data_IF_809632042613
#
_entry.id   IF_809632042613
#
_cell.length_a   1.000
_cell.length_b   1.000
_cell.length_c   1.000
_cell.angle_alpha   90.00
_cell.angle_beta   90.00
_cell.angle_gamma   90.00
#
_symmetry.space_group_name_H-M   'P 1'
#
loop_
_entity.id
_entity.type
_entity.pdbx_description
1 polymer ?
#
# COMPACT_ATOMS: atom_id res chain seq x y z
N UNK A 1 -2.31 9.06 -33.64
CA UNK A 1 -2.72 7.87 -33.03
C UNK A 1 -2.44 6.81 -31.78
N UNK A 2 -2.82 6.39 -30.81
CA UNK A 2 -1.82 5.64 -30.02
C UNK A 2 -2.06 4.33 -30.64
N UNK A 3 -1.87 3.41 -30.77
CA UNK A 3 -1.85 1.43 -31.44
C UNK A 3 -2.22 1.06 -30.17
N UNK A 4 -3.14 0.29 -29.97
CA UNK A 4 -3.80 -0.69 -28.72
C UNK A 4 -3.61 -0.85 -27.85
N UNK A 5 -2.30 -1.38 -28.37
CA UNK A 5 -1.09 -1.84 -27.05
C UNK A 5 -0.65 -1.01 -26.08
N UNK A 6 -0.10 0.52 -26.69
CA UNK A 6 -0.03 1.29 -26.05
C UNK A 6 -0.72 1.72 -24.85
N UNK A 7 -2.37 1.95 -25.78
CA UNK A 7 -3.66 2.39 -25.11
C UNK A 7 -3.61 1.38 -23.97
N UNK A 8 -3.90 -0.08 -23.98
CA UNK A 8 -3.75 -1.21 -23.28
C UNK A 8 -2.72 -0.88 -21.82
N UNK A 9 -1.60 -0.77 -22.18
CA UNK A 9 -0.41 -0.64 -21.33
C UNK A 9 -0.77 0.61 -20.45
N UNK A 10 -1.24 1.86 -21.03
CA UNK A 10 -1.38 3.07 -20.09
C UNK A 10 -2.50 2.43 -19.63
N UNK A 11 -4.10 1.88 -19.96
CA UNK A 11 -4.99 1.68 -18.65
C UNK A 11 -4.07 0.93 -17.97
N UNK A 12 -3.32 -0.06 -17.82
CA UNK A 12 -3.13 -1.07 -16.86
C UNK A 12 -1.64 -0.18 -15.94
N UNK A 13 -1.41 0.85 -16.55
CA UNK A 13 -0.73 1.78 -15.54
C UNK A 13 -1.56 2.23 -14.39
N UNK A 14 -2.54 2.77 -15.05
CA UNK A 14 -3.76 3.65 -14.64
C UNK A 14 -4.22 3.13 -12.93
N UNK A 15 -4.34 2.14 -13.69
CA UNK A 15 -5.38 0.77 -12.42
C UNK A 15 -3.89 0.99 -11.71
N UNK A 16 -2.64 -0.01 -11.72
CA UNK A 16 -1.44 0.42 -10.57
C UNK A 16 -1.72 1.44 -9.90
N UNK A 17 -1.34 2.36 -10.61
CA UNK A 17 -1.32 3.71 -9.89
C UNK A 17 -2.09 3.83 -8.59
N UNK A 18 -3.34 3.80 -9.33
CA UNK A 18 -4.99 3.80 -8.62
C UNK A 18 -4.71 2.62 -6.88
N UNK A 19 -4.65 2.09 -7.43
CA UNK A 19 -4.25 0.70 -6.57
C UNK A 19 -3.34 0.97 -5.40
N UNK A 20 -2.70 1.58 -5.74
CA UNK A 20 -1.75 1.89 -4.67
C UNK A 20 -1.80 3.14 -3.95
N UNK A 21 -2.26 4.25 -4.96
CA UNK A 21 -3.30 5.54 -3.98
C UNK A 21 -3.86 4.90 -2.81
N UNK A 22 -5.04 4.03 -3.48
CA UNK A 22 -5.78 3.56 -2.52
C UNK A 22 -5.50 2.79 -1.10
N UNK A 23 -4.02 1.94 -1.85
CA UNK A 23 -3.33 1.11 -0.31
C UNK A 23 -2.90 1.84 0.11
N UNK A 24 -2.33 3.05 -0.28
CA UNK A 24 -1.63 4.32 0.73
C UNK A 24 -2.51 4.93 1.96
N UNK A 25 -3.63 5.30 1.35
CA UNK A 25 -4.68 5.98 2.28
C UNK A 25 -5.38 4.86 3.20
N UNK A 26 -5.57 3.61 2.72
CA UNK A 26 -6.06 2.93 3.47
C UNK A 26 -5.39 2.59 4.60
N UNK A 27 -3.80 2.71 4.58
CA UNK A 27 -2.79 2.13 5.71
C UNK A 27 -2.77 3.53 6.78
N UNK A 28 -2.82 4.40 5.98
CA UNK A 28 -2.91 5.74 6.88
C UNK A 28 -3.60 5.33 7.82
N UNK A 29 -4.72 5.86 6.80
CA UNK A 29 -6.17 5.43 8.01
C UNK A 29 -6.21 4.82 8.80
N UNK A 30 -5.66 3.32 8.48
CA UNK A 30 -6.05 2.41 9.01
C UNK A 30 -5.19 2.55 10.79
N UNK A 31 -3.55 2.59 10.38
CA UNK A 31 -2.64 2.74 10.98
C UNK A 31 -3.59 3.79 12.40
N UNK A 32 -3.95 5.00 11.86
CA UNK A 32 -4.49 6.38 12.25
C UNK A 32 -5.37 6.07 13.52
N UNK A 33 -6.61 5.41 13.07
CA UNK A 33 -7.63 5.04 13.39
C UNK A 33 -7.44 3.75 14.70
N UNK A 34 -7.26 2.85 14.10
CA UNK A 34 -6.62 1.59 14.81
C UNK A 34 -5.77 1.46 16.06
N UNK A 35 -4.49 1.89 15.49
CA UNK A 35 -3.27 2.32 16.48
C UNK A 35 -3.02 3.50 17.20
N UNK A 36 -3.75 4.43 16.76
CA UNK A 36 -3.46 5.56 17.54
C UNK A 36 -2.08 6.76 17.49
N UNK A 37 -2.05 6.10 16.14
CA UNK A 37 -0.29 6.79 15.57
C UNK A 37 -0.72 8.28 14.98
N UNK A 38 0.08 9.16 15.36
CA UNK A 38 -0.06 10.61 14.62
C UNK A 38 0.10 10.41 13.45
N UNK A 39 0.14 11.51 12.38
CA UNK A 39 -0.48 11.26 10.96
C UNK A 39 1.22 10.57 10.30
N UNK A 40 2.63 11.43 11.12
CA UNK A 40 3.67 11.17 10.38
C UNK A 40 4.20 9.89 10.71
N UNK A 41 3.97 9.17 11.63
CA UNK A 41 3.99 7.77 12.08
C UNK A 41 3.16 7.14 11.43
N UNK A 42 1.86 7.15 11.24
CA UNK A 42 0.40 6.32 10.06
C UNK A 42 1.61 6.53 8.70
N UNK A 43 1.97 7.56 8.35
CA UNK A 43 2.60 7.36 6.79
C UNK A 43 3.59 6.84 6.92
N UNK A 44 4.95 7.27 7.81
CA UNK A 44 5.74 6.31 7.59
C UNK A 44 5.35 4.62 8.22
N UNK A 45 4.54 4.40 8.70
CA UNK A 45 4.42 2.91 9.09
C UNK A 45 3.74 2.21 7.58
N UNK A 46 3.15 2.91 6.95
CA UNK A 46 2.27 2.49 5.49
C UNK A 46 3.33 2.28 4.66
N UNK A 47 3.91 3.26 4.47
CA UNK A 47 5.36 3.30 3.92
C UNK A 47 6.60 2.27 3.53
N UNK A 48 6.58 2.25 4.85
CA UNK A 48 7.34 0.76 5.17
C UNK A 48 6.83 -0.62 4.94
N UNK A 49 6.02 -0.25 5.10
CA UNK A 49 4.83 -1.51 5.30
C UNK A 49 4.90 -2.25 3.54
N UNK A 50 4.33 -0.88 2.83
CA UNK A 50 3.84 -1.03 1.41
C UNK A 50 5.00 -1.08 0.74
N UNK A 51 6.20 -0.57 1.12
CA UNK A 51 7.48 -1.01 -0.17
C UNK A 51 7.90 -1.43 0.07
N UNK A 52 7.38 -2.97 1.32
CA UNK A 52 8.16 -4.03 2.11
C UNK A 52 9.48 -3.85 2.59
N UNK A 53 9.95 -2.81 2.71
CA UNK A 53 11.09 -2.24 3.27
C UNK A 53 11.21 -2.75 4.85
N UNK A 54 10.31 -3.20 6.11
CA UNK A 54 10.22 -3.60 6.68
C UNK A 54 10.88 -3.61 7.82
N UNK A 55 11.01 -2.29 8.30
CA UNK A 55 12.13 -1.91 9.41
C UNK A 55 11.51 -2.27 10.90
N UNK A 56 10.31 -2.48 10.74
CA UNK A 56 9.20 -3.19 12.11
C UNK A 56 8.04 -1.92 12.44
N UNK A 57 7.42 -1.96 14.07
CA UNK A 57 7.08 -0.89 14.17
C UNK A 57 7.17 0.59 15.26
N UNK A 58 6.69 1.79 14.20
CA UNK A 58 7.25 2.63 14.97
C UNK A 58 6.66 2.64 16.49
N UNK A 59 5.62 2.20 16.48
CA UNK A 59 5.08 2.03 17.73
C UNK A 59 4.55 0.55 18.34
N UNK A 60 4.06 0.43 19.67
CA UNK A 60 3.83 -1.29 19.66
C UNK A 60 2.26 -1.18 18.75
N UNK A 61 1.53 -2.09 18.55
CA UNK A 61 0.69 -2.46 17.78
C UNK A 61 0.04 -3.26 18.54
N UNK A 62 -1.19 -3.50 19.10
CA UNK A 62 -2.45 -4.28 19.63
C UNK A 62 -2.81 -4.98 18.87
N UNK A 63 -3.43 -6.36 18.72
CA UNK A 63 -4.25 -7.19 18.07
C UNK A 63 -4.11 -6.88 16.82
N UNK A 64 -5.79 -6.15 17.20
CA UNK A 64 -6.21 -5.69 15.97
C UNK A 64 -5.77 -5.04 14.68
N UNK A 65 -4.58 -4.20 15.52
CA UNK A 65 -3.79 -3.48 14.56
C UNK A 65 -2.65 -4.71 13.65
N UNK A 66 -2.23 -5.66 14.24
CA UNK A 66 -1.57 -6.56 13.51
C UNK A 66 -2.11 -7.19 13.06
N UNK A 67 -3.75 -7.74 12.64
CA UNK A 67 -4.36 -8.64 12.21
C UNK A 67 -4.32 -7.10 11.07
N UNK A 68 -4.59 -6.37 11.09
CA UNK A 68 -4.43 -5.14 10.00
C UNK A 68 -2.86 -5.26 9.06
N UNK A 69 -2.31 -5.15 10.21
CA UNK A 69 -1.31 -5.19 9.27
C UNK A 69 -1.00 -6.45 8.37
N UNK A 70 -1.19 -7.67 9.18
CA UNK A 70 -0.89 -8.65 8.06
C UNK A 70 -1.55 -8.59 6.79
N UNK A 71 -2.79 -7.78 6.74
CA UNK A 71 -3.96 -7.79 5.75
C UNK A 71 -3.17 -7.12 4.42
N UNK A 72 -2.50 -5.68 5.14
CA UNK A 72 -2.00 -4.65 4.09
C UNK A 72 -0.87 -5.21 3.68
N UNK A 73 0.24 -6.12 4.44
CA UNK A 73 1.09 -6.60 3.53
C UNK A 73 0.74 -7.29 2.42
N UNK A 74 -0.10 -8.64 2.98
CA UNK A 74 -0.18 -9.43 1.97
C UNK A 74 -1.17 -8.75 0.27
N UNK A 75 -1.73 -7.58 0.59
CA UNK A 75 -2.38 -6.60 -0.26
C UNK A 75 -1.29 -5.53 -0.90
N UNK A 76 -0.46 -5.51 0.65
CA UNK A 76 0.43 -4.90 -0.76
C UNK A 76 1.84 -5.34 -1.87
N UNK A 77 1.82 -6.94 -1.19
CA UNK A 77 2.63 -8.17 -2.14
C UNK A 77 1.72 -8.14 -3.77
N UNK A 78 0.72 -8.25 -3.59
CA UNK A 78 -0.02 -8.26 -4.42
C UNK A 78 -0.31 -7.22 -5.55
N UNK A 79 -0.47 -6.02 -5.05
CA UNK A 79 -0.77 -4.95 -5.66
C UNK A 79 0.69 -4.59 -6.43
N UNK A 80 2.00 -4.48 -5.57
CA UNK A 80 3.27 -3.94 -5.86
C UNK A 80 3.50 -4.99 -6.93
N UNK A 81 3.47 -6.78 -6.87
CA UNK A 81 3.66 -7.73 -7.65
C UNK A 81 3.25 -7.10 -9.07
N UNK A 82 1.68 -6.90 -8.96
CA UNK A 82 0.99 -6.73 -10.69
C UNK A 82 2.17 -5.18 -11.23
N UNK A 83 2.26 -4.39 -10.25
CA UNK A 83 2.31 -2.85 -11.07
C UNK A 83 3.86 -3.64 -11.27
N UNK A 84 4.63 -4.19 -10.80
CA UNK A 84 5.82 -5.06 -11.55
C UNK A 84 5.76 -5.55 -12.63
N UNK A 85 4.81 -6.43 -13.00
CA UNK A 85 4.62 -7.67 -13.79
C UNK A 85 4.22 -6.47 -14.96
N UNK A 86 3.41 -5.13 -14.92
CA UNK A 86 2.66 -4.57 -15.81
C UNK A 86 4.71 -3.34 -16.52
N UNK A 87 4.79 -3.29 -15.62
CA UNK A 87 6.72 -2.34 -16.42
C UNK A 87 7.51 -3.80 -16.80
#
# INVERSE_FOLDING_TARGET
MENPFLKLFKSKINTAISLLILLFFTGVFGFKLMSGYSWIDAVYMTVITVTTVGFGEVQPLDPQAKIFTVFLILTSVVIVGYAFKII
#
